data_IF_300492227551
#
_entry.id   IF_300492227551
#
_cell.length_a   1.000
_cell.length_b   1.000
_cell.length_c   1.000
_cell.angle_alpha   90.00
_cell.angle_beta   90.00
_cell.angle_gamma   90.00
#
_symmetry.space_group_name_H-M   'P 1'
#
loop_
_entity.id
_entity.type
_entity.pdbx_description
1 polymer ?
#
# COMPACT_ATOMS: atom_id res chain seq x y z
N UNK A 1 14.80 -48.51 -16.93
CA UNK A 1 13.37 -47.37 -16.64
C UNK A 1 14.17 -45.84 -17.69
N UNK A 2 13.09 -45.84 -18.41
CA UNK A 2 13.40 -44.24 -18.72
C UNK A 2 12.81 -43.59 -18.42
N UNK A 3 12.57 -42.57 -17.67
CA UNK A 3 11.28 -41.99 -17.24
C UNK A 3 11.70 -40.63 -18.62
N UNK A 4 10.62 -40.36 -18.88
CA UNK A 4 10.31 -39.41 -19.66
C UNK A 4 10.60 -37.78 -19.37
N UNK A 5 11.32 -37.36 -20.05
CA UNK A 5 11.92 -36.08 -19.31
C UNK A 5 11.21 -35.20 -19.35
N UNK A 6 10.76 -34.58 -18.16
CA UNK A 6 10.09 -33.33 -18.05
C UNK A 6 10.80 -32.44 -19.19
N UNK A 7 9.70 -31.60 -20.12
CA UNK A 7 9.72 -30.75 -20.63
C UNK A 7 10.05 -29.16 -20.07
N UNK A 8 11.40 -28.70 -20.36
CA UNK A 8 12.04 -27.67 -19.41
C UNK A 8 11.16 -26.35 -20.30
N UNK A 9 10.32 -25.59 -20.50
CA UNK A 9 9.65 -24.62 -20.78
C UNK A 9 9.47 -23.31 -19.58
N UNK A 10 9.58 -22.19 -20.83
CA UNK A 10 9.09 -20.68 -20.57
C UNK A 10 7.58 -20.76 -20.10
N UNK A 11 6.53 -20.54 -19.10
CA UNK A 11 5.29 -19.95 -19.71
C UNK A 11 4.96 -18.35 -19.66
N UNK A 12 4.72 -18.07 -20.16
CA UNK A 12 4.89 -16.52 -20.85
C UNK A 12 3.26 -16.20 -20.36
N UNK A 13 2.93 -15.14 -19.63
CA UNK A 13 1.72 -14.29 -19.60
C UNK A 13 1.59 -13.08 -19.92
N UNK A 14 0.51 -12.51 -20.38
CA UNK A 14 0.00 -11.33 -20.76
C UNK A 14 -1.20 -10.67 -19.86
N UNK A 15 -1.18 -9.62 -19.58
CA UNK A 15 -1.77 -9.17 -18.90
C UNK A 15 -3.45 -8.74 -19.76
N UNK A 16 -4.05 -9.25 -19.01
CA UNK A 16 -5.71 -8.74 -19.97
C UNK A 16 -5.34 -10.44 -20.86
N UNK A 17 -4.82 -11.40 -20.78
CA UNK A 17 -4.77 -12.19 -21.72
C UNK A 17 -5.24 -13.72 -21.31
N UNK A 18 -5.69 -14.51 -22.10
CA UNK A 18 -5.81 -16.24 -21.60
C UNK A 18 -5.20 -16.88 -21.99
N UNK A 19 -4.39 -17.53 -21.12
CA UNK A 19 -3.29 -18.39 -21.44
C UNK A 19 -3.93 -19.68 -22.04
N UNK A 20 -3.23 -20.55 -22.76
CA UNK A 20 -3.85 -21.17 -23.58
C UNK A 20 -2.02 -22.34 -24.13
N UNK A 21 -2.51 -23.36 -23.20
CA UNK A 21 -1.11 -24.80 -23.52
C UNK A 21 -2.17 -26.11 -23.98
N UNK A 22 -1.23 -26.75 -24.76
CA UNK A 22 -1.46 -28.12 -25.34
C UNK A 22 -0.25 -29.73 -24.86
N UNK A 23 -0.88 -30.24 -24.09
CA UNK A 23 0.09 -30.91 -24.86
C UNK A 23 -0.30 -32.53 -25.03
N UNK A 24 0.77 -32.78 -25.49
CA UNK A 24 0.24 -33.96 -26.65
C UNK A 24 1.39 -35.55 -25.90
N UNK A 25 0.48 -36.48 -25.94
CA UNK A 25 1.38 -37.75 -25.44
C UNK A 25 2.57 -38.12 -26.42
N UNK A 26 3.77 -39.00 -25.95
CA UNK A 26 4.66 -39.46 -26.76
C UNK A 26 4.29 -39.86 -28.07
N UNK A 27 5.27 -39.61 -29.10
CA UNK A 27 4.65 -39.76 -30.66
C UNK A 27 3.97 -41.23 -30.85
N UNK A 28 3.06 -41.48 -31.23
CA UNK A 28 2.15 -42.98 -31.80
C UNK A 28 1.71 -43.22 -29.91
N UNK A 29 1.69 -42.73 -28.93
CA UNK A 29 1.01 -43.00 -28.13
C UNK A 29 -0.54 -42.36 -27.84
N UNK A 30 -1.40 -42.19 -26.64
CA UNK A 30 -2.16 -42.21 -25.73
C UNK A 30 -2.63 -42.09 -25.10
N UNK A 31 -3.40 -40.77 -24.35
CA UNK A 31 -3.46 -40.52 -22.91
C UNK A 31 -4.19 -41.55 -22.62
N UNK A 32 -3.98 -42.25 -21.56
CA UNK A 32 -4.57 -43.48 -21.05
C UNK A 32 -6.48 -42.80 -20.64
N UNK A 33 -7.70 -43.92 -20.73
CA UNK A 33 -8.64 -43.25 -20.17
C UNK A 33 -8.88 -43.17 -18.54
N UNK A 34 -9.31 -41.88 -18.85
CA UNK A 34 -9.25 -41.47 -16.49
C UNK A 34 -8.20 -40.44 -16.37
N UNK A 35 -7.48 -40.27 -17.75
CA UNK A 35 -6.00 -39.29 -17.12
C UNK A 35 -6.72 -37.61 -16.88
N UNK A 36 -6.62 -37.41 -15.22
CA UNK A 36 -6.02 -36.11 -14.93
C UNK A 36 -5.14 -35.76 -15.10
N UNK A 37 -5.13 -33.69 -15.06
CA UNK A 37 -4.09 -33.10 -15.30
C UNK A 37 -4.20 -31.86 -14.11
N UNK A 38 -2.88 -31.61 -14.01
CA UNK A 38 -3.18 -30.15 -13.16
C UNK A 38 -1.77 -29.48 -13.48
N UNK A 39 -1.86 -28.15 -13.44
CA UNK A 39 -1.30 -26.91 -13.74
C UNK A 39 -0.69 -26.44 -12.23
N UNK A 40 0.51 -26.58 -11.40
CA UNK A 40 0.67 -25.86 -10.02
C UNK A 40 1.57 -24.89 -10.39
N UNK A 41 0.99 -23.40 -9.65
CA UNK A 41 2.10 -22.24 -9.47
C UNK A 41 2.42 -22.22 -8.52
N UNK A 42 4.10 -21.97 -7.70
CA UNK A 42 4.42 -21.40 -6.99
C UNK A 42 5.28 -20.28 -7.19
N UNK A 43 5.68 -19.44 -5.91
CA UNK A 43 6.25 -18.47 -5.63
C UNK A 43 7.71 -19.40 -5.14
N UNK A 44 8.94 -18.57 -5.39
CA UNK A 44 10.43 -19.02 -5.30
C UNK A 44 10.87 -19.71 -3.57
N UNK A 45 9.55 -19.15 -2.87
CA UNK A 45 9.72 -20.07 -1.59
C UNK A 45 8.93 -21.03 -1.47
N UNK A 46 8.68 -21.63 -2.31
CA UNK A 46 7.49 -22.91 -2.72
C UNK A 46 6.15 -22.59 -2.22
N UNK A 47 5.47 -21.48 -2.30
CA UNK A 47 4.09 -20.98 -1.49
C UNK A 47 2.80 -21.11 -3.16
N UNK A 48 2.05 -22.04 -2.79
CA UNK A 48 0.89 -22.35 -4.09
C UNK A 48 0.50 -21.27 -4.22
N UNK A 49 0.85 -20.44 -4.96
CA UNK A 49 0.28 -19.52 -5.82
C UNK A 49 -1.02 -19.59 -6.40
N UNK A 50 -1.44 -20.63 -7.17
CA UNK A 50 -2.61 -21.26 -8.22
C UNK A 50 -2.56 -22.18 -8.30
N UNK A 51 -3.18 -23.32 -8.86
CA UNK A 51 -4.07 -24.48 -9.07
C UNK A 51 -4.87 -24.62 -10.60
N UNK A 52 -4.54 -24.71 -11.81
CA UNK A 52 -5.49 -24.45 -12.97
C UNK A 52 -5.54 -25.74 -13.24
N UNK A 53 -6.90 -26.48 -13.76
CA UNK A 53 -7.81 -27.35 -13.79
C UNK A 53 -7.59 -27.22 -15.44
N UNK A 54 -7.40 -28.22 -16.46
CA UNK A 54 -7.22 -28.49 -18.01
C UNK A 54 -9.05 -28.16 -18.68
N UNK A 55 -9.02 -27.35 -19.44
CA UNK A 55 -10.22 -27.12 -19.76
C UNK A 55 -10.55 -28.56 -20.65
N UNK A 56 -10.09 -28.80 -21.19
CA UNK A 56 -9.96 -29.98 -22.15
C UNK A 56 -8.97 -30.99 -21.59
N UNK A 57 -9.96 -32.69 -21.58
CA UNK A 57 -8.70 -33.67 -21.10
C UNK A 57 -9.03 -34.75 -22.34
N UNK A 58 -8.41 -34.99 -22.80
CA UNK A 58 -8.76 -36.33 -24.20
C UNK A 58 -7.60 -37.35 -24.31
N UNK A 59 -8.02 -38.87 -24.69
CA UNK A 59 -6.63 -39.19 -25.62
C UNK A 59 -5.35 -38.56 -26.43
N UNK A 60 -5.89 -37.85 -27.13
CA UNK A 60 -5.07 -37.11 -27.82
C UNK A 60 -4.38 -35.66 -27.35
N UNK A 61 -4.89 -35.40 -26.38
CA UNK A 61 -4.25 -34.11 -25.84
C UNK A 61 -4.89 -34.05 -24.71
N UNK A 62 -4.63 -33.07 -23.62
CA UNK A 62 -4.57 -31.72 -22.49
C UNK A 62 -4.14 -30.81 -22.90
N UNK A 63 -5.76 -29.71 -22.92
CA UNK A 63 -5.48 -28.18 -23.09
C UNK A 63 -5.63 -27.70 -22.04
N UNK A 64 -4.96 -26.56 -21.45
CA UNK A 64 -5.20 -25.87 -20.43
C UNK A 64 -5.65 -24.15 -21.08
N UNK A 65 -6.59 -23.77 -20.59
CA UNK A 65 -7.39 -22.52 -21.16
C UNK A 65 -7.49 -22.03 -20.15
N UNK A 66 -6.85 -20.72 -19.28
CA UNK A 66 -7.12 -20.18 -18.33
C UNK A 66 -6.99 -19.07 -18.40
N UNK A 67 -8.18 -18.55 -18.25
CA UNK A 67 -8.83 -17.17 -18.47
C UNK A 67 -8.00 -15.79 -18.02
N UNK A 68 -8.08 -14.75 -17.92
CA UNK A 68 -7.30 -13.62 -17.64
C UNK A 68 -6.93 -13.13 -16.68
N UNK A 69 -8.17 -13.07 -15.76
CA UNK A 69 -8.44 -12.97 -14.52
C UNK A 69 -7.33 -13.96 -13.58
N UNK A 70 -7.47 -14.94 -13.94
CA UNK A 70 -6.75 -15.83 -12.99
C UNK A 70 -5.00 -16.24 -13.28
N UNK A 71 -4.92 -15.59 -14.43
CA UNK A 71 -3.35 -15.49 -15.13
C UNK A 71 -2.81 -13.84 -14.88
N UNK A 72 -3.40 -13.15 -14.64
CA UNK A 72 -3.23 -11.58 -14.22
C UNK A 72 -2.38 -11.87 -12.60
N UNK A 73 -3.03 -12.19 -11.49
CA UNK A 73 -2.35 -11.95 -10.23
C UNK A 73 -0.96 -12.96 -10.36
N UNK A 74 -0.62 -13.82 -10.92
CA UNK A 74 0.79 -14.37 -11.29
C UNK A 74 1.85 -13.66 -11.74
N UNK A 75 3.10 -13.37 -10.66
CA UNK A 75 4.10 -12.82 -10.84
C UNK A 75 5.17 -13.48 -12.02
N UNK A 76 6.06 -12.34 -12.40
CA UNK A 76 6.87 -13.31 -13.16
C UNK A 76 8.22 -14.16 -11.93
N UNK A 77 8.53 -14.85 -12.56
CA UNK A 77 9.94 -15.45 -11.61
C UNK A 77 8.96 -16.89 -10.71
N UNK A 78 8.01 -16.92 -11.13
CA UNK A 78 6.35 -17.66 -10.14
C UNK A 78 6.95 -19.05 -11.05
N UNK A 79 6.90 -20.50 -10.12
CA UNK A 79 7.86 -21.49 -10.91
C UNK A 79 6.60 -22.38 -11.33
N UNK A 80 6.41 -23.16 -12.33
CA UNK A 80 4.90 -23.71 -12.80
C UNK A 80 5.75 -25.66 -13.39
N UNK A 81 4.72 -26.14 -12.80
CA UNK A 81 4.63 -27.78 -12.92
C UNK A 81 3.78 -28.60 -13.36
N UNK A 82 3.62 -28.51 -14.44
CA UNK A 82 2.31 -29.45 -15.25
C UNK A 82 2.66 -31.18 -15.06
N UNK A 83 1.56 -31.31 -14.07
CA UNK A 83 1.82 -32.82 -13.97
C UNK A 83 0.31 -33.55 -14.61
N UNK A 84 0.01 -34.79 -14.97
CA UNK A 84 -0.75 -36.10 -15.44
C UNK A 84 -0.70 -36.62 -14.52
N UNK A 85 -1.63 -37.66 -13.91
CA UNK A 85 -2.53 -38.27 -13.50
C UNK A 85 -2.82 -39.13 -14.09
N UNK A 86 -1.70 -40.33 -14.12
CA UNK A 86 -2.75 -41.84 -15.01
C UNK A 86 -3.19 -42.68 -14.33
N UNK A 87 -4.59 -42.49 -14.13
CA UNK A 87 -5.05 -43.67 -13.37
C UNK A 87 -4.15 -45.66 -13.33
N UNK A 88 -4.63 -46.38 -12.33
CA UNK A 88 -4.13 -47.78 -12.62
C UNK A 88 -4.59 -48.30 -13.68
N UNK A 89 -3.80 -49.36 -14.60
CA UNK A 89 -3.98 -49.74 -15.92
C UNK A 89 -3.32 -51.42 -15.59
N UNK A 90 -4.58 -52.47 -15.27
CA UNK A 90 -4.00 -53.33 -15.38
C UNK A 90 -2.86 -53.87 -14.10
N UNK A 91 -1.66 -54.30 -14.55
CA UNK A 91 -0.90 -54.70 -13.16
C UNK A 91 0.16 -53.49 -12.65
N UNK A 92 -0.33 -51.94 -13.60
CA UNK A 92 0.53 -50.87 -13.52
C UNK A 92 -0.19 -50.10 -12.44
N UNK A 93 0.09 -49.67 -11.30
CA UNK A 93 -0.08 -48.67 -10.26
C UNK A 93 -0.33 -47.20 -11.27
N UNK A 94 -0.98 -46.34 -10.34
CA UNK A 94 -1.07 -44.98 -10.84
C UNK A 94 -0.22 -44.29 -11.22
N UNK A 95 0.08 -43.42 -11.77
CA UNK A 95 1.63 -42.67 -12.17
C UNK A 95 1.20 -41.14 -12.54
N UNK A 96 2.15 -40.52 -11.81
CA UNK A 96 2.37 -38.98 -12.13
C UNK A 96 3.57 -38.96 -13.02
N UNK A 97 3.25 -37.99 -14.32
CA UNK A 97 4.28 -38.04 -15.05
C UNK A 97 4.22 -36.06 -15.60
N UNK A 98 4.98 -35.91 -15.36
CA UNK A 98 5.35 -34.46 -15.44
C UNK A 98 5.99 -33.96 -16.18
N UNK A 99 4.70 -33.17 -17.31
CA UNK A 99 4.85 -32.72 -18.72
C UNK A 99 5.47 -31.73 -19.16
N UNK A 100 5.84 -30.72 -17.94
CA UNK A 100 6.44 -29.81 -18.46
C UNK A 100 6.51 -28.88 -17.27
N UNK A 101 8.00 -27.94 -16.74
CA UNK A 101 7.96 -27.05 -15.99
C UNK A 101 9.02 -26.07 -16.64
N UNK A 102 8.73 -24.96 -15.24
CA UNK A 102 9.61 -24.19 -15.78
C UNK A 102 9.42 -22.77 -14.61
N UNK A 103 9.94 -21.53 -15.50
CA UNK A 103 9.38 -20.05 -14.76
C UNK A 103 8.54 -19.72 -15.65
N UNK A 104 7.29 -18.77 -15.01
CA UNK A 104 6.59 -17.92 -15.67
C UNK A 104 7.51 -16.70 -16.28
N UNK A 105 7.10 -16.21 -17.54
CA UNK A 105 7.82 -14.64 -17.72
C UNK A 105 6.56 -13.79 -18.13
N UNK A 106 6.76 -12.34 -18.10
CA UNK A 106 5.59 -11.80 -18.31
C UNK A 106 5.95 -10.44 -19.65
N UNK A 107 5.00 -10.91 -20.63
CA UNK A 107 5.44 -10.01 -21.62
C UNK A 107 5.01 -8.78 -21.88
N UNK A 108 4.57 -8.43 -21.00
CA UNK A 108 4.04 -6.83 -20.38
C UNK A 108 5.38 -6.14 -19.57
N UNK A 109 6.49 -7.17 -19.38
CA UNK A 109 7.47 -6.71 -18.52
C UNK A 109 8.31 -5.81 -19.75
N UNK A 110 8.90 -4.90 -19.10
CA UNK A 110 9.71 -4.39 -20.36
C UNK A 110 11.35 -4.99 -20.75
N UNK A 111 11.75 -5.84 -19.41
CA UNK A 111 13.00 -6.43 -19.72
C UNK A 111 12.69 -8.11 -19.66
N UNK A 112 13.45 -8.70 -20.61
CA UNK A 112 13.60 -10.33 -20.40
C UNK A 112 14.76 -10.98 -18.94
N UNK A 113 15.33 -9.54 -18.15
CA UNK A 113 16.10 -10.06 -16.82
C UNK A 113 15.39 -8.74 -16.08
N UNK A 114 14.43 -8.42 -15.90
CA UNK A 114 13.64 -7.65 -14.81
C UNK A 114 13.01 -9.35 -13.90
N UNK A 115 13.67 -8.91 -12.85
CA UNK A 115 13.53 -9.96 -11.81
C UNK A 115 11.63 -9.87 -11.88
N UNK A 116 11.14 -11.16 -10.58
CA UNK A 116 9.72 -10.79 -10.73
C UNK A 116 9.43 -9.41 -10.22
N UNK A 117 8.20 -9.35 -11.08
CA UNK A 117 7.64 -8.10 -10.87
C UNK A 117 7.03 -7.83 -9.49
N UNK A 118 7.67 -7.40 -8.42
CA UNK A 118 7.61 -7.30 -7.35
C UNK A 118 6.16 -7.79 -6.35
N UNK A 119 6.26 -8.59 -5.98
CA UNK A 119 4.33 -8.85 -5.83
C UNK A 119 4.10 -7.84 -4.61
N UNK A 120 5.35 -7.64 -4.11
CA UNK A 120 5.50 -5.93 -3.00
C UNK A 120 5.14 -5.21 -4.16
N UNK A 121 3.81 -4.66 -4.07
CA UNK A 121 3.54 -3.39 -4.65
C UNK A 121 4.42 -1.99 -4.74
N UNK A 122 4.95 -1.74 -5.83
CA UNK A 122 6.29 -1.07 -5.84
C UNK A 122 5.37 0.78 -4.19
N UNK A 123 6.68 0.48 -3.64
CA UNK A 123 6.78 1.89 -2.90
C UNK A 123 5.94 2.89 -3.54
N UNK A 124 4.85 2.90 -3.18
CA UNK A 124 4.46 4.58 -3.59
C UNK A 124 5.02 5.81 -2.55
N UNK A 125 5.22 7.05 -3.74
CA UNK A 125 5.60 7.72 -2.70
C UNK A 125 4.58 8.93 -3.57
N UNK A 126 4.27 9.74 -2.57
CA UNK A 126 3.36 11.38 -2.75
C UNK A 126 3.82 12.54 -2.27
N UNK A 127 3.79 13.66 -2.69
CA UNK A 127 4.85 14.54 -2.58
C UNK A 127 4.09 15.90 -2.74
N UNK A 128 3.54 16.62 -2.20
CA UNK A 128 2.91 17.92 -2.32
C UNK A 128 3.63 19.00 -1.19
N UNK A 129 4.06 19.80 -2.26
CA UNK A 129 4.74 20.74 -1.80
C UNK A 129 3.96 22.34 -1.43
N UNK A 130 2.50 22.31 -1.47
CA UNK A 130 1.67 23.12 -1.28
C UNK A 130 1.95 24.62 -2.10
N UNK A 131 2.76 24.35 -2.96
CA UNK A 131 3.61 25.56 -3.77
C UNK A 131 2.43 26.19 -4.73
N UNK A 132 1.14 25.51 -4.90
CA UNK A 132 0.52 26.11 -6.23
C UNK A 132 -0.78 26.93 -5.49
N UNK A 133 -1.46 27.85 -6.32
CA UNK A 133 -2.48 28.77 -6.01
C UNK A 133 -3.62 28.20 -5.41
N UNK A 134 -4.11 26.81 -5.44
CA UNK A 134 -5.07 26.23 -5.10
C UNK A 134 -4.40 24.64 -4.61
N UNK A 135 -5.67 24.21 -3.64
CA UNK A 135 -5.19 22.62 -3.10
C UNK A 135 -5.22 21.60 -4.51
N UNK A 136 -4.31 20.68 -4.26
CA UNK A 136 -4.05 19.54 -5.55
C UNK A 136 -5.53 18.49 -5.13
N UNK A 137 -5.67 18.73 -6.23
CA UNK A 137 -7.01 17.68 -6.90
C UNK A 137 -7.17 16.46 -6.11
N UNK A 138 -6.22 15.94 -5.79
CA UNK A 138 -5.59 14.65 -5.21
C UNK A 138 -6.26 14.50 -3.66
N UNK A 139 -6.42 16.16 -2.79
CA UNK A 139 -6.98 16.07 -1.80
C UNK A 139 -8.36 15.75 -1.86
N UNK A 140 -8.79 14.39 -1.35
CA UNK A 140 -10.31 14.33 -1.33
C UNK A 140 -10.78 15.19 0.32
N UNK A 141 -11.57 15.66 0.50
CA UNK A 141 -12.08 15.95 1.72
C UNK A 141 -13.27 15.32 1.91
N UNK A 142 -13.17 15.14 3.17
CA UNK A 142 -13.85 13.96 3.35
C UNK A 142 -15.27 14.39 4.54
N UNK A 143 -14.71 15.41 5.63
CA UNK A 143 -15.33 16.03 6.07
C UNK A 143 -15.04 17.57 6.54
N UNK A 144 -16.55 18.15 7.48
CA UNK A 144 -16.02 18.96 8.37
C UNK A 144 -16.34 20.11 7.93
N UNK A 145 -16.23 21.67 8.16
CA UNK A 145 -17.47 22.93 7.96
C UNK A 145 -16.51 23.76 6.71
N UNK A 146 -15.16 23.93 6.81
CA UNK A 146 -14.48 24.50 6.19
C UNK A 146 -13.91 23.67 5.00
N UNK A 147 -13.34 24.06 3.74
CA UNK A 147 -12.42 23.65 2.56
C UNK A 147 -11.05 23.48 3.07
N UNK A 148 -10.39 23.02 2.29
CA UNK A 148 -9.25 23.48 2.08
C UNK A 148 -8.80 24.39 1.38
N UNK A 149 -7.49 25.22 1.52
CA UNK A 149 -7.10 26.34 0.73
C UNK A 149 -5.67 26.84 1.32
N UNK A 150 -5.11 26.82 0.50
CA UNK A 150 -3.25 26.97 0.33
C UNK A 150 -3.65 28.85 0.78
N UNK A 151 -2.69 29.27 1.86
CA UNK A 151 -2.72 30.15 1.99
C UNK A 151 -1.09 30.94 1.77
N UNK A 152 -1.25 32.17 1.22
CA UNK A 152 0.20 32.53 0.60
C UNK A 152 0.68 33.80 2.25
N UNK A 153 2.21 32.95 2.42
CA UNK A 153 2.91 33.15 3.33
C UNK A 153 3.81 34.22 3.03
N UNK A 154 4.16 34.29 1.60
CA UNK A 154 5.27 35.30 1.41
C UNK A 154 5.68 37.17 2.34
N UNK A 155 4.36 37.24 2.59
CA UNK A 155 4.05 38.72 3.47
C UNK A 155 5.33 38.47 4.28
N UNK A 156 5.67 37.16 4.93
CA UNK A 156 5.72 36.99 6.04
C UNK A 156 7.59 36.03 5.84
N UNK A 157 8.08 36.20 4.93
CA UNK A 157 9.06 35.63 4.39
C UNK A 157 8.82 34.12 4.37
N UNK A 158 7.57 33.29 4.67
CA UNK A 158 7.12 31.75 4.89
C UNK A 158 7.06 31.20 3.58
N UNK A 159 7.03 30.12 3.37
CA UNK A 159 6.38 29.28 2.07
C UNK A 159 4.91 29.82 2.27
N UNK A 160 3.93 28.87 1.20
CA UNK A 160 2.67 29.02 1.28
C UNK A 160 2.60 27.50 1.76
N UNK A 161 1.14 27.83 2.22
CA UNK A 161 0.49 26.36 3.83
C UNK A 161 -0.54 26.24 3.33
N UNK A 162 -1.22 25.23 3.16
CA UNK A 162 -2.20 24.30 3.17
C UNK A 162 -2.75 23.93 4.56
N UNK A 163 -4.04 24.67 4.93
CA UNK A 163 -5.14 24.61 6.40
C UNK A 163 -6.54 24.39 5.41
N UNK A 164 -7.52 24.79 6.74
CA UNK A 164 -8.85 24.69 6.50
C UNK A 164 -9.23 26.10 6.34
N UNK A 165 -10.18 26.20 5.52
CA UNK A 165 -10.53 27.44 4.65
C UNK A 165 -11.87 27.83 5.28
N UNK A 166 -11.94 28.89 6.36
CA UNK A 166 -12.91 29.52 7.37
C UNK A 166 -12.12 30.37 8.26
N UNK A 167 -13.09 31.53 8.09
CA UNK A 167 -12.81 32.51 9.13
C UNK A 167 -13.06 32.46 10.79
N UNK A 168 -14.51 31.09 11.05
CA UNK A 168 -14.75 30.67 12.25
C UNK A 168 -14.58 28.97 12.55
N UNK A 169 -13.71 28.93 13.48
CA UNK A 169 -13.67 27.61 14.21
C UNK A 169 -13.71 26.71 13.14
N UNK A 170 -12.64 26.74 11.83
CA UNK A 170 -12.34 25.73 11.48
C UNK A 170 -12.00 24.14 11.69
N UNK A 171 -13.18 22.79 11.24
CA UNK A 171 -12.56 21.80 11.31
C UNK A 171 -12.54 21.86 10.08
N UNK A 172 -11.50 20.88 8.83
CA UNK A 172 -11.39 20.46 8.01
C UNK A 172 -10.75 19.17 7.56
N UNK A 173 -11.07 18.26 7.26
CA UNK A 173 -10.50 16.65 7.38
C UNK A 173 -10.49 16.06 5.64
N UNK A 174 -9.60 15.81 5.22
CA UNK A 174 -9.05 15.47 3.73
C UNK A 174 -8.29 13.96 3.64
N UNK A 175 -8.56 13.38 2.93
CA UNK A 175 -7.54 12.34 2.39
C UNK A 175 -6.54 11.98 1.29
N UNK A 176 -5.18 11.71 0.83
CA UNK A 176 -4.87 11.42 -0.01
C UNK A 176 -5.92 10.78 -0.82
N UNK A 177 -6.22 10.83 -2.37
CA UNK A 177 -7.21 10.35 -3.34
C UNK A 177 -6.74 8.53 -3.33
N UNK A 178 -5.35 8.23 -3.44
CA UNK A 178 -4.94 6.62 -3.17
C UNK A 178 -4.29 6.48 -1.94
N UNK A 179 -4.20 5.19 -1.63
CA UNK A 179 -3.62 4.55 -0.31
C UNK A 179 -1.94 4.18 -0.34
N UNK A 180 -1.29 3.74 0.33
CA UNK A 180 0.28 3.17 0.01
C UNK A 180 0.21 1.85 -0.11
N UNK A 181 0.85 0.91 -0.73
CA UNK A 181 1.32 -0.41 -0.85
C UNK A 181 1.53 -1.39 0.48
N UNK A 182 2.15 -0.76 1.24
CA UNK A 182 2.37 -1.42 2.11
C UNK A 182 1.85 -0.46 3.74
N UNK A 183 1.70 -1.66 4.92
CA UNK A 183 1.33 -0.55 6.31
C UNK A 183 2.66 -0.13 6.61
N UNK A 184 3.72 -0.34 6.21
CA UNK A 184 5.00 0.00 6.95
C UNK A 184 5.08 1.48 6.13
N UNK A 185 4.40 2.71 6.62
CA UNK A 185 4.28 4.03 5.64
C UNK A 185 4.97 5.16 6.73
N UNK A 186 5.60 5.97 5.97
CA UNK A 186 6.76 6.96 6.39
C UNK A 186 6.05 8.67 5.54
N UNK A 187 4.93 9.63 6.65
CA UNK A 187 4.95 11.32 6.64
C UNK A 187 6.23 11.68 6.66
N UNK A 188 6.55 12.46 5.97
CA UNK A 188 7.35 13.85 6.37
C UNK A 188 7.16 15.50 5.60
N UNK A 189 7.04 16.16 6.36
CA UNK A 189 6.36 17.20 6.54
C UNK A 189 6.60 18.43 7.38
N UNK A 190 6.27 19.70 6.50
CA UNK A 190 6.67 20.37 7.10
C UNK A 190 5.45 21.71 7.60
N UNK A 191 5.51 21.88 8.72
CA UNK A 191 4.50 23.07 9.55
C UNK A 191 5.00 23.72 9.66
N UNK A 192 3.65 25.38 9.34
CA UNK A 192 4.13 26.91 9.83
C UNK A 192 3.38 26.53 11.04
N UNK A 193 3.95 27.19 12.57
CA UNK A 193 3.40 27.28 13.57
C UNK A 193 3.78 28.75 14.25
N UNK A 194 3.01 29.53 14.44
CA UNK A 194 3.04 31.56 14.71
C UNK A 194 2.04 31.16 15.48
N UNK A 195 2.25 32.12 16.48
CA UNK A 195 1.78 32.83 17.89
C UNK A 195 0.10 33.64 17.25
N UNK A 196 -0.01 33.83 15.97
CA UNK A 196 -0.90 34.59 15.37
C UNK A 196 -1.97 33.56 14.86
N UNK A 197 -1.78 32.31 14.55
CA UNK A 197 -2.46 31.44 14.11
C UNK A 197 -2.37 29.94 14.77
N UNK A 198 -3.30 29.84 16.24
CA UNK A 198 -3.06 29.03 16.77
C UNK A 198 -4.30 28.31 16.16
N UNK A 199 -4.20 26.64 16.69
CA UNK A 199 -5.07 25.86 16.27
C UNK A 199 -3.91 24.36 15.57
N UNK A 200 -4.35 23.72 15.21
CA UNK A 200 -4.00 21.91 14.79
C UNK A 200 -3.73 21.71 14.10
N UNK A 201 -3.12 20.99 13.86
CA UNK A 201 -2.54 20.26 12.12
C UNK A 201 -2.06 18.57 12.17
N UNK A 202 -3.18 17.52 12.29
CA UNK A 202 -2.94 16.56 11.92
C UNK A 202 -2.50 15.35 10.57
N UNK A 203 -1.23 14.94 11.09
CA UNK A 203 -1.22 14.41 9.90
C UNK A 203 -1.04 12.78 9.95
N UNK A 204 -1.87 12.20 8.94
CA UNK A 204 -2.13 10.51 9.27
C UNK A 204 -1.82 9.66 8.35
N UNK A 205 -1.42 8.65 8.74
CA UNK A 205 -0.79 7.40 8.01
C UNK A 205 -1.93 6.32 7.90
N UNK A 206 -2.72 5.76 9.26
CA UNK A 206 -3.31 4.22 8.87
C UNK A 206 -5.03 4.77 8.81
N UNK A 207 -5.68 5.66 7.46
CA UNK A 207 -6.70 5.80 7.61
C UNK A 207 -7.35 4.89 6.92
N UNK A 208 -8.74 4.79 7.18
CA UNK A 208 -9.95 4.43 6.17
C UNK A 208 -10.20 5.26 5.34
N UNK A 209 -11.04 4.75 4.28
CA UNK A 209 -11.34 5.47 3.19
C UNK A 209 -12.86 6.72 3.66
N UNK A 210 -12.83 6.57 4.84
CA UNK A 210 -14.20 7.40 5.43
C UNK A 210 -13.54 8.62 6.79
N UNK A 211 -12.41 7.89 7.23
CA UNK A 211 -11.68 8.32 8.23
C UNK A 211 -12.46 7.97 9.45
N UNK A 212 -12.85 7.01 9.60
CA UNK A 212 -13.80 6.21 10.90
C UNK A 212 -12.77 5.67 11.99
N UNK A 213 -11.38 5.44 11.31
CA UNK A 213 -10.26 4.41 11.75
C UNK A 213 -9.05 5.11 11.20
N UNK A 214 -8.27 5.85 11.95
CA UNK A 214 -7.29 6.09 11.72
C UNK A 214 -6.11 6.59 12.99
N UNK A 215 -4.82 7.17 12.75
CA UNK A 215 -4.22 7.29 13.71
C UNK A 215 -2.87 8.46 12.82
N UNK A 216 -2.93 9.38 13.74
CA UNK A 216 -1.75 10.51 12.73
C UNK A 216 -1.13 11.71 14.41
N UNK A 217 -0.14 12.01 13.71
CA UNK A 217 0.69 12.97 14.48
C UNK A 217 0.12 14.66 14.53
N UNK A 218 -0.13 14.66 15.54
CA UNK A 218 -0.86 16.15 15.59
C UNK A 218 0.00 17.00 16.35
N UNK A 219 0.04 18.31 15.46
CA UNK A 219 0.74 19.58 16.27
C UNK A 219 0.13 20.61 16.24
N UNK A 220 -0.18 20.67 17.70
CA UNK A 220 -0.75 22.12 17.96
C UNK A 220 -0.17 23.61 18.65
N UNK A 221 -0.91 24.80 18.13
CA UNK A 221 -0.31 26.46 19.25
C UNK A 221 -1.69 26.58 19.47
N UNK A 222 -1.57 27.21 20.64
CA UNK A 222 -2.55 27.46 21.40
C UNK A 222 -2.23 29.33 21.45
N UNK A 223 -3.13 30.14 21.90
CA UNK A 223 -2.77 31.60 21.86
C UNK A 223 -2.69 32.17 23.29
N UNK A 224 -3.12 31.63 24.26
CA UNK A 224 -2.62 31.50 25.54
C UNK A 224 -1.12 32.01 26.19
N UNK A 225 -0.84 30.63 25.85
CA UNK A 225 0.89 30.27 26.86
C UNK A 225 1.69 30.31 25.77
N UNK A 226 1.50 30.18 24.59
CA UNK A 226 2.85 29.56 23.13
C UNK A 226 3.24 28.68 23.39
N UNK A 227 2.65 27.73 24.26
CA UNK A 227 3.16 26.29 24.13
C UNK A 227 2.99 25.03 23.30
N UNK A 228 3.70 24.98 22.37
CA UNK A 228 3.01 24.55 20.69
C UNK A 228 3.89 23.04 20.91
N UNK A 229 2.49 22.27 21.04
CA UNK A 229 3.19 20.40 21.93
C UNK A 229 2.62 19.76 20.90
N UNK A 230 3.10 18.27 20.76
CA UNK A 230 3.06 17.14 19.90
C UNK A 230 2.59 16.21 20.27
N UNK A 231 1.52 15.25 19.43
CA UNK A 231 0.77 14.40 20.02
C UNK A 231 0.13 13.21 18.73
N UNK A 232 0.53 11.99 19.34
CA UNK A 232 -0.05 10.98 18.34
C UNK A 232 -1.70 10.91 19.04
N UNK A 233 -2.89 11.38 18.16
CA UNK A 233 -3.98 10.70 18.12
C UNK A 233 -4.81 9.63 17.25
N UNK A 234 -5.63 9.31 17.76
CA UNK A 234 -6.52 8.06 17.42
C UNK A 234 -8.11 9.04 17.12
N UNK A 235 -8.20 8.31 16.10
CA UNK A 235 -10.04 9.14 15.17
C UNK A 235 -10.96 7.82 14.78
N UNK A 236 -12.11 8.46 15.74
CA UNK A 236 -13.17 7.43 15.42
C UNK A 236 -14.24 8.32 14.36
N UNK A 237 -13.68 9.02 14.38
CA UNK A 237 -14.72 10.08 12.98
C UNK A 237 -13.54 10.89 12.30
N UNK A 238 -14.10 11.76 11.01
CA UNK A 238 -13.09 12.41 10.56
C UNK A 238 -12.48 13.24 11.01
N UNK A 239 -13.34 14.67 11.99
CA UNK A 239 -12.98 15.27 12.55
C UNK A 239 -12.82 14.86 14.50
N UNK A 240 -13.06 14.10 14.99
CA UNK A 240 -12.97 13.73 16.23
C UNK A 240 -11.91 12.56 16.80
N UNK A 241 -11.15 12.82 17.80
CA UNK A 241 -10.08 12.11 17.90
C UNK A 241 -9.50 11.94 19.49
N UNK A 242 -9.08 11.12 20.03
CA UNK A 242 -8.38 10.56 21.74
C UNK A 242 -6.93 10.53 21.54
N UNK A 243 -6.50 11.78 22.21
CA UNK A 243 -4.98 11.31 22.50
C UNK A 243 -4.55 10.69 23.11
N UNK A 244 -3.49 9.38 22.71
CA UNK A 244 -3.32 8.49 22.99
C UNK A 244 -1.38 8.85 23.43
N UNK A 245 -0.93 9.62 23.17
CA UNK A 245 0.47 9.99 23.25
C UNK A 245 1.28 11.55 23.49
N UNK A 246 1.16 11.50 24.47
CA UNK A 246 1.46 13.84 24.90
C UNK A 246 2.97 13.97 25.08
N UNK A 247 3.65 14.38 25.32
CA UNK A 247 4.44 15.26 25.97
C UNK A 247 4.87 16.32 25.97
N UNK A 248 6.58 17.11 26.04
CA UNK A 248 6.84 18.19 26.13
C UNK A 248 6.63 19.43 24.72
N UNK A 249 7.15 20.43 25.34
CA UNK A 249 7.18 21.54 23.71
C UNK A 249 8.05 21.62 23.05
N UNK A 250 8.50 21.01 22.30
CA UNK A 250 9.61 20.95 21.65
C UNK A 250 9.54 21.45 20.45
N UNK A 251 8.65 21.35 19.69
CA UNK A 251 8.48 22.46 18.20
C UNK A 251 9.13 23.14 17.90
N UNK A 252 9.38 23.27 16.48
CA UNK A 252 10.22 24.37 16.06
C UNK A 252 9.17 25.01 15.10
N UNK A 253 9.43 26.89 14.42
CA UNK A 253 8.53 27.55 13.96
C UNK A 253 9.20 27.01 12.70
N UNK A 254 8.34 26.66 11.60
CA UNK A 254 8.78 25.98 10.22
C UNK A 254 9.66 24.80 10.10
N UNK A 255 9.11 23.86 11.39
CA UNK A 255 9.77 22.66 12.30
C UNK A 255 9.55 21.75 10.70
N UNK A 256 10.78 20.76 10.13
CA UNK A 256 10.50 19.62 9.82
C UNK A 256 10.00 17.94 10.68
N UNK A 257 8.93 17.57 10.30
CA UNK A 257 8.58 16.24 11.05
C UNK A 257 8.35 15.43 10.21
N UNK A 258 8.32 14.22 11.44
CA UNK A 258 8.59 12.70 10.14
C UNK A 258 8.15 12.19 10.93
N UNK A 259 6.53 11.09 10.92
CA UNK A 259 5.99 10.24 11.36
C UNK A 259 5.98 9.02 10.60
N UNK A 260 5.69 7.84 11.17
CA UNK A 260 6.06 6.95 10.43
C UNK A 260 5.41 5.32 11.66
N UNK A 261 4.81 4.35 11.15
CA UNK A 261 4.50 2.91 11.48
C UNK A 261 5.59 2.16 11.01
N UNK A 262 6.27 1.26 12.01
CA UNK A 262 6.91 0.28 12.11
C UNK A 262 6.01 -0.76 12.44
N UNK A 263 5.70 -1.97 11.92
CA UNK A 263 4.56 -3.25 11.43
C UNK A 263 5.60 -4.17 12.10
N UNK A 264 6.59 -4.35 12.61
CA UNK A 264 7.23 -5.46 13.50
C UNK A 264 7.10 -5.39 15.01
N UNK A 265 7.13 -3.25 15.38
CA UNK A 265 7.15 -3.75 16.68
C UNK A 265 5.43 -3.33 17.06
N UNK A 266 4.56 -2.98 15.74
CA UNK A 266 3.24 -2.29 16.14
C UNK A 266 3.26 -0.85 16.71
N UNK A 267 4.13 0.40 16.09
CA UNK A 267 4.31 1.01 16.34
C UNK A 267 4.66 2.37 15.51
N UNK A 268 4.06 3.34 16.03
CA UNK A 268 4.47 4.47 16.01
C UNK A 268 5.23 5.66 16.12
N UNK A 269 6.27 6.33 15.59
CA UNK A 269 7.16 6.85 15.78
C UNK A 269 6.91 8.59 14.87
N UNK A 270 7.07 9.38 15.67
CA UNK A 270 7.47 10.88 15.37
C UNK A 270 8.87 11.40 15.40
N UNK A 271 9.18 11.76 14.72
CA UNK A 271 10.95 13.03 14.64
C UNK A 271 10.63 13.68 14.56
N UNK A 272 11.54 14.70 14.87
CA UNK A 272 12.12 15.90 14.80
C UNK A 272 13.29 16.68 14.10
N UNK A 273 13.09 17.40 12.97
CA UNK A 273 13.95 17.58 12.06
C UNK A 273 15.00 16.49 11.40
N UNK A 274 15.94 16.21 12.28
CA UNK A 274 17.28 15.63 11.55
C UNK A 274 17.20 14.69 12.97
N UNK A 275 17.03 14.67 14.16
CA UNK A 275 17.19 13.51 15.06
C UNK A 275 16.02 12.26 15.00
N UNK A 276 17.05 11.24 14.52
CA UNK A 276 15.89 10.06 14.36
C UNK A 276 16.78 9.27 15.42
N UNK A 277 17.82 9.46 16.55
CA UNK A 277 18.23 8.85 17.61
C UNK A 277 16.77 9.13 18.88
N UNK A 278 16.05 9.55 18.56
CA UNK A 278 15.28 10.09 20.26
C UNK A 278 14.03 10.40 19.53
N UNK A 279 13.07 9.52 19.37
CA UNK A 279 11.76 9.97 18.83
C UNK A 279 11.43 10.98 19.58
N UNK A 280 10.49 12.40 19.14
CA UNK A 280 9.98 12.98 19.69
C UNK A 280 8.52 12.34 20.80
N UNK A 281 7.79 11.29 20.04
CA UNK A 281 6.64 10.90 20.30
C UNK A 281 6.61 9.49 19.46
N UNK A 282 6.34 8.58 20.73
CA UNK A 282 6.40 6.93 20.22
C UNK A 282 5.29 6.53 20.95
N UNK A 283 4.53 5.71 20.51
CA UNK A 283 3.22 4.86 21.10
C UNK A 283 3.41 3.37 20.42
N UNK A 284 3.11 2.65 21.10
CA UNK A 284 2.55 1.34 20.69
C UNK A 284 1.04 0.36 20.49
N UNK A 285 0.71 0.89 20.02
CA UNK A 285 -0.79 -0.05 19.68
C UNK A 285 -0.91 -1.61 20.40
N UNK A 286 -0.46 -1.62 21.66
CA UNK A 286 -0.59 -2.72 22.36
C UNK A 286 -2.13 -3.72 22.21
N UNK A 287 -2.88 -2.92 22.16
CA UNK A 287 -4.52 -3.42 22.15
C UNK A 287 -4.82 -3.76 20.58
N UNK A 288 -4.06 -3.36 19.98
CA UNK A 288 -4.47 -3.52 18.38
C UNK A 288 -5.67 -3.17 17.11
N UNK A 289 -5.71 -2.02 18.25
CA UNK A 289 -6.88 -1.05 17.89
C UNK A 289 -7.30 -0.28 16.75
N UNK A 290 -6.15 -0.62 16.10
CA UNK A 290 -5.73 -0.02 14.65
C UNK A 290 -6.48 -0.61 13.50
N UNK A 291 -6.79 -0.49 12.55
CA UNK A 291 -7.22 -1.90 11.66
C UNK A 291 -5.82 -2.03 10.67
N UNK A 292 -4.99 -2.46 9.95
CA UNK A 292 -3.95 -2.18 8.93
C UNK A 292 -4.53 -3.27 7.91
N UNK A 293 -3.55 -2.97 6.71
CA UNK A 293 -4.15 -3.75 5.35
C UNK A 293 -4.44 -2.52 4.59
N UNK A 294 -5.14 -3.20 3.32
CA UNK A 294 -5.54 -2.89 2.02
C UNK A 294 -6.99 -2.57 2.88
N UNK A 295 -7.16 -0.54 2.14
CA UNK A 295 -8.52 0.01 2.32
C UNK A 295 -8.22 0.84 4.07
N UNK A 296 -7.04 0.54 4.76
CA UNK A 296 -6.99 1.44 5.78
C UNK A 296 -5.39 2.16 6.04
N UNK A 297 -4.66 1.88 4.51
CA UNK A 297 -3.74 3.00 4.28
C UNK A 297 -3.47 4.10 3.55
N UNK A 298 -4.93 5.05 3.61
CA UNK A 298 -4.80 5.87 3.34
C UNK A 298 -4.33 6.74 3.89
N UNK A 299 -2.89 7.77 3.49
CA UNK A 299 -2.46 8.89 3.83
C UNK A 299 -3.70 10.00 3.83
N UNK A 300 -3.54 10.69 5.26
CA UNK A 300 -4.89 11.92 5.28
C UNK A 300 -4.08 13.40 6.24
N UNK A 301 -5.18 14.36 6.67
CA UNK A 301 -4.80 15.46 7.05
C UNK A 301 -6.08 15.81 7.85
N UNK A 302 -5.89 16.36 9.22
CA UNK A 302 -7.04 16.89 9.60
C UNK A 302 -6.41 18.62 10.26
N UNK A 303 -7.11 19.99 9.51
CA UNK A 303 -7.24 20.66 10.24
C UNK A 303 -8.37 21.15 11.26
N UNK A 304 -7.55 21.75 12.28
CA UNK A 304 -8.41 22.82 13.08
C UNK A 304 -7.97 23.97 13.35
N UNK A 305 -8.94 25.28 12.86
CA UNK A 305 -8.33 26.46 13.54
C UNK A 305 -9.23 27.01 14.45
N UNK A 306 -8.46 28.11 15.22
CA UNK A 306 -9.21 28.92 16.41
C UNK A 306 -9.82 30.52 15.66
N UNK A 307 -10.74 30.92 16.15
CA UNK A 307 -11.36 32.41 15.75
C UNK A 307 -10.72 33.00 14.94
N UNK A 308 -10.86 33.22 13.80
CA UNK A 308 -10.09 33.96 12.68
C UNK A 308 -8.94 34.06 12.30
N UNK A 309 -8.49 32.35 12.19
CA UNK A 309 -7.05 32.36 12.37
C UNK A 309 -7.35 30.81 11.20
N UNK A 310 -6.06 30.96 10.64
CA UNK A 310 -5.84 29.83 9.75
C UNK A 310 -5.12 28.42 10.57
N UNK A 311 -4.78 28.59 11.28
CA UNK A 311 -4.35 27.28 12.37
C UNK A 311 -3.10 26.81 12.13
N UNK A 312 -2.54 25.87 12.47
CA UNK A 312 -1.21 25.19 11.56
C UNK A 312 -1.18 24.95 9.97
N UNK A 313 -0.22 25.76 9.54
CA UNK A 313 -0.46 25.12 8.34
C UNK A 313 0.36 24.04 7.71
N UNK A 314 0.66 23.17 6.68
CA UNK A 314 1.42 22.27 6.24
C UNK A 314 1.91 23.55 4.95
N UNK A 315 3.38 23.23 5.18
CA UNK A 315 4.14 24.19 3.84
C UNK A 315 4.80 23.21 3.07
N UNK A 316 4.48 21.70 2.94
CA UNK A 316 5.23 20.67 2.47
C UNK A 316 4.50 19.31 3.04
N UNK A 317 4.37 18.68 2.08
CA UNK A 317 3.97 16.89 2.71
C UNK A 317 4.77 15.94 1.94
N UNK A 318 4.69 14.86 2.27
CA UNK A 318 5.11 13.51 1.45
C UNK A 318 4.84 12.52 2.44
N UNK A 319 4.53 11.64 2.12
CA UNK A 319 4.39 9.73 2.15
C UNK A 319 4.67 9.05 1.42
N UNK A 320 5.49 7.92 1.75
CA UNK A 320 6.25 7.02 1.42
C UNK A 320 5.47 5.68 2.04
N UNK A 321 5.82 4.60 1.06
CA UNK A 321 6.02 3.40 1.88
C UNK A 321 7.35 3.20 2.35
N UNK A 322 7.68 2.71 3.08
CA UNK A 322 8.72 2.50 4.25
C UNK A 322 9.26 1.47 4.27
#
# INVERSE_FOLDING_TARGET
>A
MLGSKTRQDTMVLALGQTWVASFFPPAGGMFPPGTTAECVISDPAGSVLAEWEPAIISEARIDFITAAAQCDPIPAGAYYLVTAHYPALGPRPPIDDHLSRGSVVRDDNPTPLAGALLTTAPALSFIDEMAGPAVDPNWVKVAGQGNLKIFDNSPWSLPNGMAGDSLLYTKAAARWRVQTNSDAAKAEFQVITSKINPGKTTVILSSNQAMTSWVGFQIHTATADWYPDANIVIGTSPTEYTVVETGDNSLSSNGRYTFLYDPLADEYLAYKESNFSHPLRRWVDEDHVIPHGNGYRFPAVLFESDYLTSGVMLSGWSVKDN
#
